data_IF_752089169548
#
_entry.id   IF_752089169548
#
_cell.length_a   1.000
_cell.length_b   1.000
_cell.length_c   1.000
_cell.angle_alpha   90.00
_cell.angle_beta   90.00
_cell.angle_gamma   90.00
#
_symmetry.space_group_name_H-M   'P 1'
#
loop_
_entity.id
_entity.type
_entity.pdbx_description
1 polymer ?
#
# COMPACT_ATOMS: atom_id res chain seq x y z
N UNK A 1 46.95 -0.38 12.13
CA UNK A 1 45.71 0.13 12.40
C UNK A 1 44.62 0.48 11.29
N UNK A 2 43.55 0.15 10.60
CA UNK A 2 43.23 0.34 9.28
C UNK A 2 41.44 0.12 10.12
N UNK A 3 40.98 1.52 10.47
CA UNK A 3 39.66 1.46 10.53
C UNK A 3 38.75 1.53 10.00
N UNK A 4 37.91 0.35 9.83
CA UNK A 4 37.16 0.18 8.90
C UNK A 4 35.52 1.01 9.62
N UNK A 5 35.26 1.73 9.06
CA UNK A 5 33.80 2.97 9.20
C UNK A 5 33.91 3.33 8.37
N UNK A 6 32.69 2.11 7.32
CA UNK A 6 31.78 2.85 5.95
C UNK A 6 30.92 1.97 5.85
N UNK A 7 31.10 0.44 6.00
CA UNK A 7 29.96 -0.62 5.37
C UNK A 7 28.34 -0.58 6.07
N UNK A 8 27.88 -0.01 7.03
CA UNK A 8 26.94 -0.35 7.55
C UNK A 8 26.09 0.68 7.35
N UNK A 9 25.50 1.79 6.26
CA UNK A 9 25.31 2.93 5.80
C UNK A 9 24.53 2.55 4.40
N UNK A 10 25.01 1.48 3.75
CA UNK A 10 24.43 1.19 2.51
C UNK A 10 23.32 0.32 2.18
N UNK A 11 23.36 -0.81 2.99
CA UNK A 11 22.59 -1.28 3.01
C UNK A 11 21.25 -1.66 3.49
N UNK A 12 20.87 -0.52 4.15
CA UNK A 12 19.76 -0.20 5.19
C UNK A 12 18.76 0.55 3.47
N UNK A 13 19.51 1.21 2.71
CA UNK A 13 18.43 2.35 1.82
C UNK A 13 18.28 1.57 0.45
N UNK A 14 18.71 0.47 0.43
CA UNK A 14 18.34 0.20 -1.13
C UNK A 14 17.32 -1.20 -0.71
N UNK A 15 17.41 -1.70 0.56
CA UNK A 15 16.20 -2.76 0.77
C UNK A 15 14.60 -1.90 1.04
N UNK A 16 15.19 -0.79 1.78
CA UNK A 16 13.77 0.11 2.02
C UNK A 16 13.10 0.41 0.74
N UNK A 17 14.02 0.92 -0.27
CA UNK A 17 13.81 1.13 -1.72
C UNK A 17 12.64 0.62 -2.40
N UNK A 18 13.23 -1.18 -1.95
CA UNK A 18 12.68 -2.25 -2.42
C UNK A 18 11.07 -2.27 -2.49
N UNK A 19 11.41 -2.47 -1.16
CA UNK A 19 10.18 -2.96 -0.40
C UNK A 19 8.88 -1.45 -0.61
N UNK A 20 9.77 -0.12 -0.85
CA UNK A 20 8.45 0.90 -0.80
C UNK A 20 7.73 0.44 -2.55
N UNK A 21 8.76 0.50 -3.80
CA UNK A 21 8.27 -0.19 -4.53
C UNK A 21 7.30 -1.19 -4.95
N UNK A 22 7.60 -2.16 -4.04
CA UNK A 22 6.74 -3.29 -4.38
C UNK A 22 5.27 -2.71 -3.28
N UNK A 23 4.89 -2.32 -2.55
CA UNK A 23 3.74 -1.61 -1.88
C UNK A 23 3.42 -0.30 -2.74
N UNK A 24 4.07 0.13 -3.88
CA UNK A 24 3.38 1.16 -4.56
C UNK A 24 2.99 0.39 -5.43
N UNK A 25 3.30 -0.60 -5.87
CA UNK A 25 2.89 -1.46 -6.51
C UNK A 25 1.33 -2.23 -6.61
N UNK A 26 1.28 -2.61 -5.62
CA UNK A 26 0.20 -3.46 -4.87
C UNK A 26 -1.09 -2.64 -4.61
N UNK A 27 -0.47 -1.00 -4.54
CA UNK A 27 -1.93 0.30 -4.52
C UNK A 27 -1.80 0.43 -6.05
N UNK A 28 -0.98 0.71 -6.75
CA UNK A 28 -1.38 0.33 -8.22
C UNK A 28 -2.80 -0.46 -8.62
N UNK A 29 -1.75 -1.83 -8.39
CA UNK A 29 -2.99 -2.70 -9.14
C UNK A 29 -4.37 -2.99 -7.97
N UNK A 30 -4.45 -2.50 -6.73
CA UNK A 30 -5.68 -2.39 -6.40
C UNK A 30 -6.47 -1.16 -7.11
N UNK A 31 -5.88 0.20 -7.94
CA UNK A 31 -7.02 0.77 -8.34
C UNK A 31 -6.87 0.58 -9.89
N UNK A 32 -5.93 -0.45 -10.79
CA UNK A 32 -6.04 -0.26 -11.92
C UNK A 32 -7.35 -1.56 -12.42
N UNK A 33 -8.47 -1.03 -12.74
CA UNK A 33 -9.61 -1.95 -13.48
C UNK A 33 -9.14 -2.77 -13.81
N UNK A 34 -8.21 -2.74 -14.82
CA UNK A 34 -7.68 -3.67 -16.37
C UNK A 34 -6.88 -4.89 -15.07
N UNK A 35 -6.30 -4.35 -14.35
CA UNK A 35 -5.71 -5.71 -13.31
C UNK A 35 -6.43 -7.09 -13.26
N UNK A 36 -5.74 -7.98 -13.76
CA UNK A 36 -6.00 -10.02 -13.42
C UNK A 36 -6.16 -9.97 -11.85
N UNK A 37 -6.89 -11.30 -11.81
CA UNK A 37 -7.77 -11.63 -10.40
C UNK A 37 -8.72 -10.55 -9.89
N UNK A 38 -8.80 -10.97 -8.41
CA UNK A 38 -10.28 -10.91 -8.00
C UNK A 38 -10.07 -9.42 -7.24
N UNK A 39 -11.12 -8.36 -7.85
CA UNK A 39 -10.86 -6.80 -7.79
C UNK A 39 -11.01 -6.57 -6.32
N UNK A 40 -11.72 -7.57 -5.16
CA UNK A 40 -11.77 -7.46 -4.15
C UNK A 40 -10.74 -7.93 -3.23
N UNK A 41 -9.92 -8.66 -3.17
CA UNK A 41 -8.64 -9.11 -3.37
C UNK A 41 -7.65 -8.22 -3.11
N UNK A 42 -7.38 -7.29 -4.45
CA UNK A 42 -6.71 -6.16 -5.06
C UNK A 42 -7.14 -5.30 -4.09
N UNK A 43 -8.02 -4.67 -3.98
CA UNK A 43 -8.32 -3.79 -3.31
C UNK A 43 -7.91 -3.86 -1.39
N UNK A 44 -7.86 -5.05 -0.86
CA UNK A 44 -8.03 -5.34 0.49
C UNK A 44 -6.62 -5.31 1.00
N UNK A 45 -5.15 -6.13 -0.35
CA UNK A 45 -3.59 -5.92 -0.70
C UNK A 45 -3.60 -4.55 -0.60
N UNK A 46 -4.21 -3.44 -1.63
CA UNK A 46 -3.86 -2.16 -1.50
C UNK A 46 -4.10 -1.12 -0.23
N UNK A 47 -4.83 -1.51 0.42
CA UNK A 47 -5.21 -1.54 1.57
C UNK A 47 -4.14 -1.35 2.50
N UNK A 48 -3.80 -2.75 3.17
CA UNK A 48 -2.56 -3.32 3.10
C UNK A 48 -1.09 -2.07 3.01
N UNK A 49 -1.33 -2.11 2.01
CA UNK A 49 -0.23 -1.72 1.47
C UNK A 49 0.11 0.12 1.06
N UNK A 50 -1.16 0.77 1.39
CA UNK A 50 -1.28 2.58 1.54
C UNK A 50 -0.69 2.32 3.21
N UNK A 51 -1.21 2.06 4.07
CA UNK A 51 -1.09 1.60 5.37
C UNK A 51 0.52 1.38 5.80
N UNK A 52 0.98 0.89 5.64
CA UNK A 52 2.22 0.25 4.99
C UNK A 52 3.38 1.40 4.91
N UNK A 53 2.94 2.15 3.50
CA UNK A 53 3.24 3.44 3.07
C UNK A 53 3.26 4.47 4.18
N UNK A 54 1.95 4.67 4.89
CA UNK A 54 1.54 5.22 5.64
C UNK A 54 2.89 5.17 6.76
N UNK A 55 2.99 4.42 7.22
CA UNK A 55 3.97 3.85 8.49
C UNK A 55 5.39 3.86 8.41
N UNK A 56 5.74 3.97 6.87
CA UNK A 56 7.04 4.18 6.55
C UNK A 56 7.40 5.86 5.97
N UNK A 57 6.38 6.49 6.82
CA UNK A 57 6.19 8.28 6.26
C UNK A 57 5.98 8.41 4.90
N UNK A 58 5.06 8.32 4.39
CA UNK A 58 4.58 8.79 3.00
C UNK A 58 2.99 9.03 3.23
N UNK A 59 2.46 9.85 2.86
CA UNK A 59 1.02 10.24 3.29
C UNK A 59 0.32 9.33 1.99
N UNK A 60 -0.72 9.01 2.35
CA UNK A 60 -1.52 7.92 1.66
C UNK A 60 -2.07 8.63 0.42
N UNK A 61 -2.64 9.92 0.01
CA UNK A 61 -2.69 10.46 -0.87
C UNK A 61 -1.46 10.49 -1.64
N UNK A 62 -0.64 10.82 -1.34
CA UNK A 62 1.33 10.91 -1.97
C UNK A 62 1.33 9.44 -2.66
N UNK A 63 1.14 8.53 -1.51
CA UNK A 63 1.39 7.12 -2.13
C UNK A 63 0.50 6.25 -3.16
N UNK A 64 -0.80 7.13 -3.40
CA UNK A 64 -1.72 6.48 -4.16
C UNK A 64 -1.57 7.78 -5.46
N UNK A 65 -0.97 8.87 -5.53
CA UNK A 65 -0.65 9.51 -6.60
C UNK A 65 0.58 9.14 -6.91
N UNK A 66 1.63 8.47 -6.45
CA UNK A 66 2.74 7.96 -7.04
C UNK A 66 3.13 6.62 -7.57
N UNK A 67 1.98 6.00 -6.80
CA UNK A 67 1.62 4.87 -7.46
C UNK A 67 0.70 4.28 -8.90
N UNK A 68 0.08 5.63 -8.79
CA UNK A 68 -0.93 5.90 -10.53
C UNK A 68 0.27 6.32 -11.67
N UNK A 69 1.34 7.19 -11.12
CA UNK A 69 2.24 8.10 -11.89
C UNK A 69 2.98 6.74 -12.41
N UNK A 70 3.71 6.25 -11.54
CA UNK A 70 4.99 4.85 -11.84
C UNK A 70 3.90 3.82 -12.84
N UNK A 71 2.64 3.38 -12.59
CA UNK A 71 2.34 2.57 -13.26
C UNK A 71 1.07 2.91 -14.55
N UNK A 72 1.00 4.21 -14.88
CA UNK A 72 0.85 4.89 -16.15
C UNK A 72 -0.58 4.87 -16.17
N UNK A 73 -1.18 4.81 -15.29
CA UNK A 73 -2.73 5.10 -14.51
C UNK A 73 -3.57 5.84 -14.93
N UNK A 74 -4.30 6.27 -16.01
CA UNK A 74 -5.08 7.19 -16.55
C UNK A 74 -6.51 7.47 -15.67
N UNK A 75 -7.68 7.50 -16.35
CA UNK A 75 -8.58 8.15 -16.05
C UNK A 75 -9.50 7.42 -15.01
N UNK A 76 -9.76 6.08 -15.86
CA UNK A 76 -10.03 4.73 -15.51
C UNK A 76 -10.08 4.12 -14.15
N UNK A 77 -8.42 4.99 -13.67
CA UNK A 77 -8.36 4.52 -12.05
C UNK A 77 -8.77 5.11 -11.17
N UNK A 78 -9.43 6.48 -11.58
CA UNK A 78 -9.83 7.67 -10.48
C UNK A 78 -11.17 7.08 -8.97
N UNK A 79 -12.15 6.21 -10.38
CA UNK A 79 -13.22 5.58 -8.83
C UNK A 79 -12.68 4.77 -8.45
N UNK A 80 -11.94 3.45 -8.58
CA UNK A 80 -11.35 2.28 -7.20
C UNK A 80 -10.16 3.31 -6.48
N UNK A 81 -9.72 4.61 -6.84
CA UNK A 81 -8.68 5.38 -6.64
C UNK A 81 -9.76 6.27 -4.83
N UNK A 82 -11.23 6.40 -5.63
CA UNK A 82 -11.48 6.97 -4.82
C UNK A 82 -11.95 6.17 -3.73
N UNK A 83 -12.77 4.81 -4.07
CA UNK A 83 -13.54 4.11 -3.39
C UNK A 83 -12.33 3.05 -2.19
N UNK A 84 -10.72 3.22 -2.76
CA UNK A 84 -9.53 2.78 -1.88
C UNK A 84 -8.92 4.27 -0.98
N UNK A 85 -9.42 5.45 -0.76
CA UNK A 85 -9.22 6.05 -0.33
C UNK A 85 -10.43 6.37 0.92
N UNK A 86 -11.44 6.07 0.42
CA UNK A 86 -12.77 6.20 1.63
C UNK A 86 -12.92 4.88 2.45
N UNK A 87 -12.73 3.70 1.79
CA UNK A 87 -12.56 2.50 2.99
C UNK A 87 -11.55 3.41 3.66
N UNK A 88 -10.12 3.51 3.25
CA UNK A 88 -9.14 3.61 4.03
C UNK A 88 -9.42 4.87 4.93
N UNK A 89 -10.55 5.60 5.26
CA UNK A 89 -10.31 7.08 5.65
C UNK A 89 -11.77 6.69 6.45
N UNK A 90 -11.95 5.85 6.64
CA UNK A 90 -13.39 5.32 7.50
C UNK A 90 -12.92 4.12 8.35
N UNK A 91 -11.88 3.41 7.96
CA UNK A 91 -11.59 2.86 9.18
C UNK A 91 -10.18 2.79 9.66
N UNK A 92 -9.67 4.76 9.80
CA UNK A 92 -8.44 4.64 10.52
C UNK A 92 -8.27 4.29 11.79
N UNK A 93 -9.58 3.78 12.85
CA UNK A 93 -8.63 3.38 13.93
C UNK A 93 -8.53 2.14 14.19
N UNK A 94 -8.59 1.28 12.86
CA UNK A 94 -8.24 -0.40 12.37
C UNK A 94 -6.85 -0.10 11.71
N UNK A 95 -5.99 0.84 11.41
CA UNK A 95 -4.82 0.58 10.78
C UNK A 95 -3.38 0.26 11.83
N UNK A 96 -4.01 0.54 13.35
CA UNK A 96 -3.01 0.37 14.06
C UNK A 96 -2.99 -2.18 14.78
N UNK A 97 -4.04 -1.99 14.33
CA UNK A 97 -4.20 -3.72 14.53
C UNK A 97 -3.47 -4.39 13.63
N UNK A 98 -2.43 -5.37 13.69
CA UNK A 98 -1.67 -6.70 13.26
C UNK A 98 -3.01 -7.26 12.72
N UNK A 99 -3.82 -8.04 13.36
CA UNK A 99 -4.64 -8.82 12.83
C UNK A 99 -5.62 -8.64 11.80
N UNK A 100 -5.59 -7.16 11.51
CA UNK A 100 -6.70 -6.61 10.50
C UNK A 100 -5.75 -6.58 9.36
N UNK A 101 -4.27 -6.06 9.62
CA UNK A 101 -3.40 -5.58 8.15
C UNK A 101 -2.91 -7.24 7.70
N UNK A 102 -2.90 -8.11 8.64
CA UNK A 102 -2.29 -9.00 8.07
C UNK A 102 -3.23 -10.24 7.53
N UNK A 103 -4.51 -9.84 7.94
CA UNK A 103 -5.64 -10.42 6.85
C UNK A 103 -5.75 -9.63 5.62
N UNK A 104 -6.09 -8.39 5.35
CA UNK A 104 -5.85 -7.64 4.07
C UNK A 104 -4.40 -8.08 3.04
N UNK A 105 -3.12 -8.10 3.96
CA UNK A 105 -1.88 -8.53 3.62
C UNK A 105 -2.25 -10.24 2.70
N UNK A 106 -2.83 -10.61 3.50
CA UNK A 106 -3.44 -12.16 2.44
C UNK A 106 -4.82 -12.40 1.35
N UNK A 107 -5.00 -10.45 1.82
CA UNK A 107 -6.40 -10.43 0.32
C UNK A 107 -7.36 -10.83 0.96
N UNK A 108 -7.37 -11.20 2.09
CA UNK A 108 -8.86 -11.76 3.04
C UNK A 108 -9.70 -10.61 3.77
N UNK A 109 -11.07 -11.12 3.98
CA UNK A 109 -11.38 -9.66 4.82
C UNK A 109 -11.36 -10.05 6.79
N UNK A 110 -10.93 -8.92 6.70
CA UNK A 110 -10.73 -8.65 8.22
C UNK A 110 -11.66 -8.76 8.77
N UNK A 111 -11.83 -9.64 10.53
CA UNK A 111 -12.93 -9.97 11.07
C UNK A 111 -12.79 -8.24 12.86
N UNK A 112 -13.89 -7.58 12.80
CA UNK A 112 -15.05 -7.71 12.43
C UNK A 112 -14.81 -6.91 10.87
N UNK A 113 -15.57 -7.11 9.39
CA UNK A 113 -15.82 -6.64 8.45
C UNK A 113 -14.85 -4.61 8.29
N UNK A 114 -14.37 -4.57 7.57
CA UNK A 114 -14.25 -3.13 6.99
C UNK A 114 -15.35 -2.43 6.63
N UNK A 115 -15.57 -1.06 7.50
CA UNK A 115 -16.66 -0.36 6.83
C UNK A 115 -16.09 0.15 5.62
N UNK A 116 -17.53 0.17 4.25
CA UNK A 116 -17.63 0.60 2.98
C UNK A 116 -18.58 2.26 3.11
N UNK A 117 -18.06 2.96 2.25
CA UNK A 117 -18.71 3.98 1.63
C UNK A 117 -20.20 3.70 1.12
#
# INVERSE_FOLDING_TARGET
MVTILGACLWGTLWGQSQGQDALLQLVATAVNPDAEGDAKERMRKGLAALVDLQTGGMAPEEALLKAKTQAGLGEASQKPSKMLMEIFSLNQNRWGDPATLDALRAGRMPEPPLKRP
#
